data_IF_807733574732
#
_entry.id   IF_807733574732
#
_cell.length_a   1.000
_cell.length_b   1.000
_cell.length_c   1.000
_cell.angle_alpha   90.00
_cell.angle_beta   90.00
_cell.angle_gamma   90.00
#
_symmetry.space_group_name_H-M   'P 1'
#
loop_
_entity.id
_entity.type
_entity.pdbx_description
1 polymer ?
#
# COMPACT_ATOMS: atom_id res chain seq x y z
N UNK A 1 -17.20 -4.83 2.25
CA UNK A 1 -18.40 -4.51 3.42
C UNK A 1 -18.86 -6.06 3.67
N UNK A 2 -18.65 -7.11 3.26
CA UNK A 2 -19.37 -8.59 3.70
C UNK A 2 -18.00 -8.76 4.70
N UNK A 3 -16.56 -9.14 4.57
CA UNK A 3 -15.38 -9.11 4.99
C UNK A 3 -15.92 -8.23 6.43
N UNK A 4 -15.56 -6.67 6.44
CA UNK A 4 -15.86 -5.94 7.70
C UNK A 4 -17.33 -6.49 8.79
N UNK A 5 -18.71 -7.38 8.42
CA UNK A 5 -19.50 -7.34 8.94
C UNK A 5 -19.06 -8.96 9.52
N UNK A 6 -18.40 -9.44 8.72
CA UNK A 6 -18.33 -11.26 9.05
C UNK A 6 -17.36 -10.94 10.59
N UNK A 7 -16.08 -10.13 10.45
CA UNK A 7 -15.55 -9.85 11.46
C UNK A 7 -16.07 -9.48 12.85
N UNK A 8 -16.78 -8.04 12.29
CA UNK A 8 -17.70 -7.73 13.56
C UNK A 8 -18.51 -8.56 14.24
N UNK A 9 -18.85 -9.44 13.41
CA UNK A 9 -19.68 -10.45 14.00
C UNK A 9 -19.00 -11.55 14.82
N UNK A 10 -17.41 -11.74 14.36
CA UNK A 10 -17.18 -12.73 15.23
C UNK A 10 -16.05 -12.18 16.34
N UNK A 11 -16.37 -10.93 16.42
CA UNK A 11 -15.81 -10.22 18.06
C UNK A 11 -17.20 -9.50 18.83
N UNK A 12 -17.99 -9.87 17.94
CA UNK A 12 -19.69 -9.61 18.91
C UNK A 12 -19.50 -9.55 20.49
N UNK A 13 -19.17 -10.61 20.90
CA UNK A 13 -19.05 -10.70 21.99
C UNK A 13 -17.77 -10.16 23.02
N UNK A 14 -16.71 -9.37 22.41
CA UNK A 14 -14.99 -8.65 22.68
C UNK A 14 -15.90 -7.37 23.21
N UNK A 15 -15.27 -7.40 24.52
CA UNK A 15 -15.69 -6.08 25.59
C UNK A 15 -14.33 -5.29 25.61
N UNK A 16 -14.49 -4.00 24.55
CA UNK A 16 -13.30 -3.16 25.16
C UNK A 16 -13.56 -1.88 26.22
N UNK A 17 -12.90 -1.87 26.77
CA UNK A 17 -13.74 -0.34 27.89
C UNK A 17 -14.87 -0.94 28.49
N UNK A 18 -15.67 -1.97 28.51
CA UNK A 18 -17.30 -2.12 28.95
C UNK A 18 -18.24 -1.93 27.94
N UNK A 19 -18.09 -1.67 26.70
CA UNK A 19 -18.92 -1.34 25.53
C UNK A 19 -18.54 -2.65 24.56
N UNK A 20 -19.60 -3.82 24.04
CA UNK A 20 -19.39 -4.44 23.31
C UNK A 20 -18.84 -3.75 21.77
N UNK A 21 -17.92 -4.47 21.34
CA UNK A 21 -17.61 -4.32 19.70
C UNK A 21 -18.50 -4.00 18.28
N UNK A 22 -19.48 -4.54 18.69
CA UNK A 22 -20.52 -4.56 18.05
C UNK A 22 -21.89 -3.05 18.12
N UNK A 23 -21.53 -2.64 19.22
CA UNK A 23 -22.66 -1.45 19.70
C UNK A 23 -21.61 -0.01 19.60
N UNK A 24 -20.27 -0.70 19.77
CA UNK A 24 -19.45 0.06 18.84
C UNK A 24 -19.86 0.33 17.98
N UNK A 25 -19.73 -0.76 16.95
CA UNK A 25 -19.66 -0.40 15.17
C UNK A 25 -21.72 0.44 14.74
N UNK A 26 -22.41 -0.41 15.90
CA UNK A 26 -23.84 0.52 15.80
C UNK A 26 -24.07 1.26 16.02
N UNK A 27 -23.80 1.84 17.66
CA UNK A 27 -24.41 2.79 18.05
C UNK A 27 -23.61 4.39 17.59
N UNK A 28 -22.48 4.15 16.81
CA UNK A 28 -21.87 5.09 16.28
C UNK A 28 -22.38 5.92 15.08
N UNK A 29 -21.87 6.21 14.45
CA UNK A 29 -22.56 7.16 13.24
C UNK A 29 -22.27 6.75 11.96
N UNK A 30 -22.18 5.51 12.12
CA UNK A 30 -21.57 4.91 10.28
C UNK A 30 -19.71 4.92 10.12
N UNK A 31 -18.96 6.47 11.34
CA UNK A 31 -17.69 6.47 10.84
C UNK A 31 -16.80 5.74 10.70
N UNK A 32 -16.89 4.76 11.65
CA UNK A 32 -16.14 3.76 11.99
C UNK A 32 -16.37 2.46 11.30
N UNK A 33 -16.85 2.34 10.61
CA UNK A 33 -17.37 1.18 9.40
C UNK A 33 -16.64 1.83 8.82
N UNK A 34 -16.86 2.58 8.10
CA UNK A 34 -16.07 3.11 6.46
C UNK A 34 -14.21 3.42 7.16
N UNK A 35 -14.31 3.68 8.32
CA UNK A 35 -12.52 3.81 8.64
C UNK A 35 -11.64 2.34 8.55
N UNK A 36 -12.71 1.44 9.14
CA UNK A 36 -12.39 -0.20 9.41
C UNK A 36 -11.99 -0.43 7.92
N UNK A 37 -12.87 -0.19 7.26
CA UNK A 37 -13.37 -0.69 5.79
C UNK A 37 -11.86 -0.18 4.78
N UNK A 38 -11.89 1.01 5.52
CA UNK A 38 -10.75 1.11 4.16
C UNK A 38 -9.62 1.31 4.68
N UNK A 39 -9.38 0.48 6.40
CA UNK A 39 -8.30 0.25 6.71
C UNK A 39 -8.04 -1.56 6.56
N UNK A 40 -9.49 -2.03 6.52
CA UNK A 40 -8.85 -3.51 5.45
C UNK A 40 -8.64 -3.45 4.54
N UNK A 41 -8.70 -2.67 3.65
CA UNK A 41 -8.52 -2.45 2.28
C UNK A 41 -6.74 -1.77 2.00
N UNK A 42 -6.37 -1.38 2.54
CA UNK A 42 -5.19 -0.87 2.94
C UNK A 42 -4.47 -1.95 3.02
N UNK A 43 -4.64 -2.40 4.30
CA UNK A 43 -3.74 -4.22 4.57
C UNK A 43 -3.92 -4.65 3.23
N UNK A 44 -4.92 -5.19 3.11
CA UNK A 44 -5.06 -5.70 1.61
C UNK A 44 -4.17 -5.79 0.34
N UNK A 45 -4.06 -4.04 -0.02
CA UNK A 45 -3.14 -3.67 -0.68
C UNK A 45 -1.41 -4.06 -0.68
N UNK A 46 -1.05 -3.98 0.96
CA UNK A 46 0.00 -3.96 1.56
C UNK A 46 0.53 -4.93 1.43
N UNK A 47 -0.44 -6.40 1.47
CA UNK A 47 -0.28 -8.13 1.32
C UNK A 47 -0.03 -8.11 0.13
N UNK A 48 -0.85 -7.81 -0.89
CA UNK A 48 -0.31 -8.12 -2.29
C UNK A 48 1.07 -7.31 -2.49
N UNK A 49 1.33 -6.34 -2.56
CA UNK A 49 2.55 -5.57 -2.43
C UNK A 49 3.59 -6.43 -1.95
N UNK A 50 3.93 -6.69 -0.46
CA UNK A 50 4.40 -8.19 0.33
C UNK A 50 4.73 -8.64 -0.57
N UNK A 51 3.38 -9.54 -0.86
CA UNK A 51 3.67 -10.92 -2.05
C UNK A 51 4.30 -11.04 -3.30
N UNK A 52 3.98 -9.79 -4.03
CA UNK A 52 4.86 -9.17 -5.33
C UNK A 52 5.65 -9.12 -5.12
N UNK A 53 6.60 -8.36 -4.16
CA UNK A 53 8.32 -7.92 -3.97
C UNK A 53 8.90 -9.58 -3.85
N UNK A 54 7.99 -10.55 -2.71
CA UNK A 54 8.71 -11.75 -2.36
C UNK A 54 8.58 -12.49 -3.85
N UNK A 55 7.65 -12.67 -4.57
CA UNK A 55 7.83 -13.05 -5.88
C UNK A 55 8.80 -12.65 -6.49
N UNK A 56 9.38 -11.16 -7.02
CA UNK A 56 10.17 -10.99 -7.49
C UNK A 56 11.78 -10.96 -7.38
N UNK A 57 11.72 -11.17 -5.86
CA UNK A 57 13.19 -11.40 -5.38
C UNK A 57 13.40 -12.91 -5.43
N UNK A 58 12.66 -13.81 -5.74
CA UNK A 58 12.56 -15.03 -5.88
C UNK A 58 13.32 -15.28 -7.78
N UNK A 59 12.40 -14.92 -7.93
CA UNK A 59 13.11 -14.01 -9.72
C UNK A 59 14.37 -14.32 -9.51
N UNK A 60 14.89 -12.80 -9.35
CA UNK A 60 16.36 -12.44 -9.00
C UNK A 60 17.03 -13.49 -8.27
N UNK A 61 16.81 -14.72 -7.79
CA UNK A 61 17.98 -15.64 -7.63
C UNK A 61 17.98 -16.71 -8.64
N UNK A 62 17.45 -16.69 -9.39
CA UNK A 62 17.16 -17.60 -11.08
C UNK A 62 18.63 -16.76 -11.95
N UNK A 63 20.04 -17.58 -11.81
CA UNK A 63 21.00 -17.30 -12.67
C UNK A 63 20.72 -17.55 -14.20
N UNK A 64 19.89 -16.66 -15.10
CA UNK A 64 19.52 -16.83 -16.31
C UNK A 64 20.79 -16.49 -17.22
N UNK A 65 21.89 -15.43 -16.82
CA UNK A 65 23.62 -15.60 -17.50
C UNK A 65 24.24 -15.95 -16.69
N UNK A 66 25.05 -16.78 -17.34
CA UNK A 66 25.92 -18.02 -16.77
C UNK A 66 27.24 -16.87 -15.94
N UNK A 67 27.36 -17.42 -15.03
CA UNK A 67 28.06 -16.48 -14.23
C UNK A 67 30.29 -17.14 -14.71
N UNK A 68 30.04 -16.94 -15.89
CA UNK A 68 31.35 -17.26 -16.40
C UNK A 68 31.54 -15.92 -16.51
N UNK A 69 32.97 -15.32 -16.45
CA UNK A 69 33.52 -14.69 -16.52
C UNK A 69 34.27 -13.96 -18.16
N UNK A 70 34.46 -15.14 -18.77
CA UNK A 70 34.27 -15.18 -20.02
C UNK A 70 33.02 -15.04 -21.19
N UNK A 71 31.76 -15.30 -20.21
CA UNK A 71 30.65 -15.42 -21.40
C UNK A 71 30.16 -13.71 -21.72
N UNK A 72 30.68 -13.74 -22.88
CA UNK A 72 30.04 -12.62 -23.97
C UNK A 72 28.78 -12.66 -24.37
N UNK A 73 27.68 -11.62 -24.13
CA UNK A 73 26.80 -11.07 -24.91
C UNK A 73 26.81 -11.11 -26.24
N UNK A 74 26.50 -11.46 -27.12
CA UNK A 74 26.54 -11.78 -28.39
C UNK A 74 25.12 -11.90 -28.89
N UNK A 75 25.21 -11.07 -30.27
CA UNK A 75 23.15 -11.33 -30.79
C UNK A 75 22.91 -12.48 -31.04
N UNK A 76 23.26 -13.69 -31.02
CA UNK A 76 23.23 -14.98 -31.32
C UNK A 76 22.84 -15.56 -29.47
N UNK A 77 23.99 -15.50 -28.60
CA UNK A 77 23.25 -15.91 -27.36
C UNK A 77 22.42 -15.11 -26.72
N UNK A 78 22.07 -13.86 -26.84
CA UNK A 78 20.81 -13.02 -26.69
C UNK A 78 19.77 -13.04 -26.87
N UNK A 79 19.60 -13.99 -27.98
CA UNK A 79 18.23 -14.99 -28.44
C UNK A 79 17.96 -16.19 -27.67
N UNK A 80 19.18 -16.75 -27.60
CA UNK A 80 19.15 -17.95 -26.72
C UNK A 80 18.89 -17.53 -25.17
N UNK A 81 19.39 -16.56 -24.73
CA UNK A 81 18.60 -16.06 -23.24
C UNK A 81 17.07 -15.84 -23.44
N UNK A 82 16.62 -14.97 -24.56
CA UNK A 82 15.13 -14.78 -24.29
C UNK A 82 14.33 -15.89 -24.71
N UNK A 83 14.46 -17.19 -25.05
CA UNK A 83 14.32 -18.33 -25.39
C UNK A 83 14.31 -19.14 -23.97
N UNK A 84 15.42 -19.45 -23.19
CA UNK A 84 15.69 -19.95 -21.93
C UNK A 84 14.01 -18.96 -21.07
N UNK A 85 14.47 -17.32 -20.75
CA UNK A 85 13.21 -17.10 -20.11
C UNK A 85 11.98 -17.60 -20.50
N UNK A 86 11.56 -17.12 -21.87
CA UNK A 86 10.19 -17.89 -21.80
C UNK A 86 9.64 -19.13 -22.14
N UNK A 87 10.77 -20.19 -22.03
CA UNK A 87 10.60 -21.38 -21.40
C UNK A 87 10.33 -21.57 -20.49
N UNK A 88 10.91 -20.99 -19.17
CA UNK A 88 11.41 -20.93 -17.64
C UNK A 88 10.05 -20.21 -17.22
N UNK A 89 9.58 -19.68 -17.37
CA UNK A 89 7.98 -18.40 -16.86
C UNK A 89 7.12 -17.91 -18.35
N UNK A 90 6.05 -18.28 -17.73
CA UNK A 90 4.80 -18.22 -18.71
C UNK A 90 4.33 -16.31 -19.11
N UNK A 91 4.93 -15.71 -18.32
CA UNK A 91 4.83 -13.65 -18.67
C UNK A 91 5.76 -14.15 -17.67
N UNK A 92 6.92 -13.23 -18.70
CA UNK A 92 8.25 -12.58 -17.75
C UNK A 92 8.34 -11.55 -17.98
N UNK A 93 6.88 -10.65 -18.39
CA UNK A 93 6.64 -9.07 -18.41
C UNK A 93 6.01 -8.91 -16.73
N UNK A 94 5.53 -9.90 -16.43
CA UNK A 94 5.13 -9.53 -14.61
C UNK A 94 6.43 -9.48 -13.77
N UNK A 95 7.45 -10.02 -14.06
CA UNK A 95 9.00 -10.10 -13.50
C UNK A 95 10.41 -8.69 -14.21
N UNK A 96 10.23 -8.08 -13.19
CA UNK A 96 11.11 -6.78 -14.03
C UNK A 96 12.21 -7.09 -14.19
N UNK A 97 12.80 -7.79 -13.58
CA UNK A 97 14.53 -8.50 -14.14
C UNK A 97 14.46 -9.40 -15.50
N UNK A 98 13.21 -9.83 -15.24
CA UNK A 98 13.49 -11.03 -16.49
C UNK A 98 12.97 -9.40 -17.71
N UNK A 99 11.93 -9.11 -18.01
CA UNK A 99 11.37 -7.89 -18.55
C UNK A 99 12.88 -7.04 -19.10
N UNK A 100 13.67 -6.21 -18.32
CA UNK A 100 14.71 -6.19 -18.40
C UNK A 100 15.50 -6.61 -19.48
N UNK A 101 16.06 -7.69 -18.92
CA UNK A 101 16.68 -8.56 -19.56
C UNK A 101 16.33 -8.45 -21.06
N UNK A 102 15.12 -8.59 -21.31
CA UNK A 102 14.94 -9.24 -22.69
C UNK A 102 14.55 -7.88 -23.40
N UNK A 103 14.31 -6.39 -22.75
CA UNK A 103 14.39 -5.80 -23.73
C UNK A 103 16.26 -5.32 -23.89
N UNK A 104 16.93 -5.47 -22.93
CA UNK A 104 17.89 -5.27 -23.82
C UNK A 104 18.31 -6.22 -24.55
N UNK A 105 18.32 -7.52 -24.54
CA UNK A 105 18.65 -8.76 -25.47
C UNK A 105 18.03 -8.41 -26.65
N UNK A 106 16.52 -8.15 -26.73
CA UNK A 106 16.05 -7.69 -28.02
C UNK A 106 16.46 -6.65 -28.80
N UNK A 107 16.87 -5.41 -27.99
CA UNK A 107 17.63 -4.50 -28.57
C UNK A 107 19.21 -4.25 -29.13
N UNK A 108 19.37 -5.24 -28.21
CA UNK A 108 21.28 -5.33 -28.86
C UNK A 108 21.61 -5.59 -30.61
N UNK A 109 20.15 -6.03 -31.04
CA UNK A 109 20.03 -6.20 -33.07
C UNK A 109 20.49 -4.76 -33.54
N UNK A 110 19.60 -3.92 -32.98
CA UNK A 110 19.38 -2.80 -33.10
C UNK A 110 20.00 -1.35 -32.87
N UNK A 111 21.19 -1.73 -31.97
CA UNK A 111 21.89 -0.84 -31.03
C UNK A 111 23.40 -0.99 -31.77
N UNK A 112 24.31 0.19 -32.03
CA UNK A 112 25.15 0.49 -32.58
C UNK A 112 26.57 0.66 -31.72
N UNK A 113 25.67 0.68 -30.24
CA UNK A 113 27.02 1.11 -29.34
C UNK A 113 26.63 0.50 -27.90
N UNK A 114 27.81 0.30 -27.11
CA UNK A 114 27.82 -0.43 -25.70
C UNK A 114 26.52 0.46 -24.80
N UNK A 115 27.05 2.00 -25.15
CA UNK A 115 25.92 3.39 -24.01
C UNK A 115 25.13 3.73 -24.22
N UNK A 116 24.28 2.73 -25.55
CA UNK A 116 22.83 3.30 -26.18
C UNK A 116 22.17 1.93 -25.25
N UNK A 117 22.89 0.66 -24.81
CA UNK A 117 22.09 -0.86 -23.66
C UNK A 117 22.07 -0.20 -22.63
N UNK A 118 23.45 0.72 -21.81
CA UNK A 118 22.71 1.33 -20.24
C UNK A 118 22.00 2.58 -20.40
N UNK A 119 21.86 3.37 -21.63
CA UNK A 119 20.35 4.28 -21.55
C UNK A 119 19.11 3.57 -21.14
N UNK A 120 19.15 2.75 -22.14
CA UNK A 120 18.06 1.84 -22.21
C UNK A 120 17.53 0.93 -20.51
N UNK A 121 18.79 0.99 -20.23
CA UNK A 121 18.19 -0.11 -18.98
C UNK A 121 18.15 1.13 -17.98
N UNK A 122 18.54 2.34 -18.11
CA UNK A 122 18.38 3.38 -16.72
C UNK A 122 17.24 4.02 -17.19
N UNK A 123 16.55 3.84 -18.61
CA UNK A 123 15.28 4.56 -19.12
C UNK A 123 14.08 3.32 -18.54
N UNK A 124 14.58 2.03 -18.73
CA UNK A 124 13.70 0.87 -17.98
C UNK A 124 13.98 1.09 -16.02
N UNK A 125 15.12 1.28 -15.81
CA UNK A 125 14.46 1.13 -13.73
C UNK A 125 14.15 2.82 -14.15
N UNK A 126 13.94 3.64 -14.34
CA UNK A 126 13.06 4.81 -14.35
C UNK A 126 11.74 4.78 -14.64
N UNK A 127 11.40 3.91 -15.11
CA UNK A 127 9.72 3.70 -15.86
C UNK A 127 9.49 2.52 -14.40
N UNK A 128 9.90 1.56 -14.35
CA UNK A 128 9.56 0.46 -13.04
C UNK A 128 9.58 1.49 -11.79
N UNK A 129 10.31 2.15 -11.60
CA UNK A 129 10.27 3.08 -10.47
C UNK A 129 8.87 4.27 -10.46
N UNK A 130 8.65 4.51 -11.83
CA UNK A 130 7.26 5.35 -11.98
C UNK A 130 5.95 4.12 -12.02
N UNK A 131 6.46 3.10 -12.23
CA UNK A 131 5.10 1.90 -11.80
C UNK A 131 5.20 1.61 -10.39
N UNK A 132 6.12 1.55 -9.62
CA UNK A 132 6.12 0.66 -8.22
C UNK A 132 5.85 2.38 -7.38
N UNK A 133 5.74 3.70 -7.43
CA UNK A 133 4.95 4.79 -7.16
C UNK A 133 3.83 5.04 -7.35
N UNK A 134 3.17 4.83 -8.50
CA UNK A 134 2.13 5.13 -8.78
C UNK A 134 1.00 4.19 -8.29
N UNK A 135 1.80 2.78 -8.08
CA UNK A 135 1.16 1.88 -6.94
C UNK A 135 0.99 2.22 -5.79
N UNK A 136 1.10 3.19 -4.98
CA UNK A 136 1.30 3.48 -3.59
C UNK A 136 0.08 5.01 -3.20
N UNK A 137 -0.63 4.95 -4.66
CA UNK A 137 -0.79 6.69 -4.81
C UNK A 137 -2.34 6.56 -4.25
N UNK A 138 -2.98 5.43 -4.29
CA UNK A 138 -4.10 4.65 -4.11
C UNK A 138 -4.37 4.62 -2.17
N UNK A 139 -2.93 3.77 -1.47
CA UNK A 139 -2.93 3.80 -0.43
C UNK A 139 -2.42 4.73 0.03
N UNK A 140 -1.57 5.75 -0.52
CA UNK A 140 -1.89 7.56 0.22
C UNK A 140 -2.97 7.80 0.35
N UNK A 141 -3.85 7.90 -0.49
CA UNK A 141 -4.97 8.49 -0.66
C UNK A 141 -5.88 8.11 1.21
N UNK A 142 -5.90 6.86 1.12
CA UNK A 142 -6.44 6.46 1.83
C UNK A 142 -6.19 6.26 3.49
N UNK A 143 -4.44 6.18 3.88
CA UNK A 143 -3.83 6.80 4.63
C UNK A 143 -3.98 8.60 5.03
N UNK A 144 -4.49 8.99 4.42
CA UNK A 144 -4.67 10.80 4.53
C UNK A 144 -6.09 11.01 4.74
N UNK A 145 -6.86 9.65 4.20
CA UNK A 145 -8.69 9.59 4.23
C UNK A 145 -9.16 9.33 5.59
N UNK A 146 -8.46 8.41 6.28
CA UNK A 146 -9.05 7.84 7.65
C UNK A 146 -9.03 9.04 8.52
N UNK A 147 -7.45 9.58 8.79
CA UNK A 147 -7.97 11.01 9.83
C UNK A 147 -8.82 11.88 9.55
N UNK A 148 -8.79 12.39 8.50
CA UNK A 148 -9.73 13.38 8.26
C UNK A 148 -11.14 13.00 7.89
N UNK A 149 -11.78 11.55 8.32
CA UNK A 149 -13.19 10.73 8.29
C UNK A 149 -12.89 10.78 10.25
N UNK A 150 -11.73 10.71 11.02
CA UNK A 150 -11.91 10.85 11.95
C UNK A 150 -12.11 12.48 12.88
N UNK A 151 -11.67 13.18 12.12
CA UNK A 151 -11.81 14.47 12.38
C UNK A 151 -13.68 14.41 12.39
N UNK A 152 -13.85 14.01 10.60
CA UNK A 152 -15.43 14.40 10.80
C UNK A 152 -16.47 14.04 11.75
N UNK A 153 -15.90 12.72 12.12
CA UNK A 153 -16.71 12.37 13.49
C UNK A 153 -16.57 12.85 14.87
N UNK A 154 -15.72 13.88 14.92
CA UNK A 154 -15.04 14.85 16.12
C UNK A 154 -16.22 15.81 15.93
N UNK A 155 -16.81 16.87 15.11
CA UNK A 155 -17.75 17.71 14.40
C UNK A 155 -18.56 17.25 14.55
N UNK A 156 -19.14 16.21 14.29
CA UNK A 156 -20.78 15.67 14.48
C UNK A 156 -20.65 15.03 15.82
N UNK A 157 -20.20 14.42 16.73
CA UNK A 157 -20.19 14.21 18.01
C UNK A 157 -20.35 15.64 18.89
N UNK A 158 -19.79 16.71 18.43
CA UNK A 158 -19.73 17.61 19.34
C UNK A 158 -21.28 18.79 18.77
N UNK A 159 -21.67 18.29 17.65
CA UNK A 159 -22.98 19.21 17.40
C UNK A 159 -23.86 18.43 17.99
N UNK A 160 -23.73 16.65 18.34
CA UNK A 160 -24.71 15.95 18.47
C UNK A 160 -24.23 16.81 20.48
N UNK A 161 -23.29 17.01 20.95
CA UNK A 161 -23.15 17.16 22.42
C UNK A 161 -23.99 18.72 22.53
N UNK A 162 -23.64 19.60 21.44
CA UNK A 162 -24.35 20.77 21.87
C UNK A 162 -25.94 21.02 21.68
N UNK A 163 -26.14 20.05 20.62
CA UNK A 163 -27.60 19.46 20.64
C UNK A 163 -28.52 19.19 22.05
N UNK A 164 -27.77 18.10 22.84
CA UNK A 164 -28.61 17.64 23.74
C UNK A 164 -28.02 18.70 25.28
N UNK A 165 -27.21 19.15 24.98
CA UNK A 165 -26.63 20.71 26.15
C UNK A 165 -27.57 21.35 26.26
N UNK A 166 -28.29 22.05 24.89
CA UNK A 166 -29.90 23.21 24.84
C UNK A 166 -30.76 22.72 25.13
N UNK A 167 -31.37 21.03 24.80
CA UNK A 167 -32.32 20.80 25.40
C UNK A 167 -32.55 20.29 26.58
N UNK A 168 -31.61 19.79 27.32
CA UNK A 168 -30.77 19.83 29.37
C UNK A 168 -31.37 21.19 29.45
N UNK A 169 -30.93 22.48 29.15
CA UNK A 169 -31.11 23.95 29.41
C UNK A 169 -32.52 24.42 29.29
N UNK A 170 -33.10 23.98 28.30
CA UNK A 170 -34.30 24.30 28.27
C UNK A 170 -35.61 23.71 29.32
N UNK A 171 -35.44 22.24 29.24
CA UNK A 171 -36.08 21.73 30.36
C UNK A 171 -35.66 22.06 31.93
N UNK A 172 -34.66 22.00 31.89
CA UNK A 172 -34.20 22.36 33.14
C UNK A 172 -34.81 23.80 33.46
N UNK A 173 -34.92 24.37 32.67
CA UNK A 173 -35.89 26.21 33.27
C UNK A 173 -37.11 25.93 32.86
N UNK A 174 -37.59 24.92 32.25
CA UNK A 174 -39.44 24.84 32.59
C UNK A 174 -39.22 24.25 33.99
N UNK A 175 -38.51 23.52 34.34
CA UNK A 175 -38.67 22.65 35.79
C UNK A 175 -38.70 23.80 37.07
N UNK A 176 -37.91 24.83 36.80
CA UNK A 176 -37.80 25.70 37.89
C UNK A 176 -36.16 25.25 38.25
N UNK A 177 -35.44 24.74 37.00
CA UNK A 177 -33.81 24.34 37.32
C UNK A 177 -33.80 23.03 38.31
N UNK A 178 -34.27 22.13 38.19
CA UNK A 178 -34.93 20.87 39.65
C UNK A 178 -32.88 20.58 38.91
N UNK A 179 -32.35 20.40 39.91
CA UNK A 179 -31.09 19.22 39.88
C UNK A 179 -30.67 18.18 39.08
N UNK A 180 -32.02 17.41 39.63
CA UNK A 180 -32.38 16.29 39.14
C UNK A 180 -32.12 15.75 37.06
N UNK A 181 -32.91 16.77 36.83
CA UNK A 181 -33.00 17.08 34.90
C UNK A 181 -31.91 17.47 34.56
N UNK A 182 -30.88 18.11 35.03
CA UNK A 182 -29.38 18.85 34.55
C UNK A 182 -28.62 17.37 34.25
N UNK A 183 -28.95 17.00 35.77
CA UNK A 183 -27.59 15.26 36.40
C UNK A 183 -28.12 14.50 34.76
N UNK A 184 -29.65 14.46 35.21
CA UNK A 184 -29.95 13.18 34.12
C UNK A 184 -29.82 13.22 32.52
N UNK A 185 -29.96 15.18 32.34
CA UNK A 185 -29.65 15.08 30.83
C UNK A 185 -27.97 15.30 30.60
N UNK A 186 -27.40 15.43 31.39
CA UNK A 186 -25.64 15.43 31.00
C UNK A 186 -25.51 14.04 30.72
N UNK A 187 -26.00 12.63 30.64
CA UNK A 187 -25.10 11.60 29.96
C UNK A 187 -25.58 11.78 28.63
N UNK A 188 -26.68 12.36 28.22
CA UNK A 188 -26.72 12.90 26.56
C UNK A 188 -25.53 13.23 26.08
N UNK A 189 -25.30 14.70 26.59
CA UNK A 189 -23.98 15.65 26.66
C UNK A 189 -23.05 14.94 26.77
N UNK A 190 -22.46 13.79 27.95
CA UNK A 190 -21.18 13.19 27.76
C UNK A 190 -21.10 12.37 27.02
N UNK A 191 -22.54 11.21 26.42
CA UNK A 191 -22.80 10.30 24.82
C UNK A 191 -21.98 11.32 23.48
N UNK A 192 -22.09 12.30 23.48
CA UNK A 192 -22.14 13.18 22.32
C UNK A 192 -20.60 13.48 22.08
N UNK A 193 -19.48 13.95 23.87
CA UNK A 193 -18.33 13.98 23.74
C UNK A 193 -17.29 12.52 23.60
N UNK A 194 -17.94 11.38 24.46
CA UNK A 194 -17.62 10.07 23.96
C UNK A 194 -17.17 9.82 22.58
N UNK A 195 -18.29 9.88 21.42
CA UNK A 195 -18.37 9.68 20.48
C UNK A 195 -17.44 10.59 19.57
N UNK A 196 -17.24 11.61 19.62
CA UNK A 196 -15.95 12.65 19.33
C UNK A 196 -14.76 11.96 19.82
N UNK A 197 -14.57 11.68 20.61
CA UNK A 197 -12.96 11.33 21.16
C UNK A 197 -12.24 9.76 20.87
N UNK A 198 -13.82 8.82 20.64
CA UNK A 198 -13.21 7.07 20.16
C UNK A 198 -13.22 7.43 18.71
N UNK A 199 -14.28 8.33 17.95
CA UNK A 199 -13.76 8.35 16.53
C UNK A 199 -12.56 8.80 16.09
N UNK A 200 -11.92 9.78 16.89
CA UNK A 200 -10.54 10.29 16.28
C UNK A 200 -9.86 9.69 17.03
N UNK A 201 -9.56 8.82 18.22
CA UNK A 201 -8.80 8.00 18.76
C UNK A 201 -8.49 6.84 17.78
N UNK A 202 -9.53 6.12 17.08
CA UNK A 202 -9.19 4.82 16.34
C UNK A 202 -9.19 5.32 15.04
N UNK A 203 -9.45 6.49 14.26
CA UNK A 203 -8.54 6.72 13.02
C UNK A 203 -6.79 7.19 13.54
N UNK A 204 -6.53 7.47 14.39
CA UNK A 204 -5.32 7.99 14.40
C UNK A 204 -4.64 6.40 15.00
N UNK A 205 -5.13 5.23 15.29
CA UNK A 205 -4.31 4.35 15.76
C UNK A 205 -5.06 3.10 14.40
N UNK A 206 -5.87 3.34 13.84
CA UNK A 206 -5.80 2.33 12.49
C UNK A 206 -5.03 3.14 11.66
N UNK A 207 -4.49 4.67 11.19
CA UNK A 207 -3.51 5.02 10.37
C UNK A 207 -2.25 4.87 10.44
N UNK A 208 -2.15 4.77 12.20
CA UNK A 208 -0.55 4.70 12.41
C UNK A 208 -0.01 3.66 11.83
N UNK A 209 -0.84 2.20 12.36
CA UNK A 209 -0.46 0.81 12.14
C UNK A 209 -0.18 1.03 10.21
N UNK A 210 -1.39 1.21 9.74
CA UNK A 210 -1.24 1.23 8.16
C UNK A 210 -0.30 1.91 7.96
N UNK A 211 0.67 3.30 8.16
CA UNK A 211 1.32 4.09 7.28
C UNK A 211 2.61 3.25 7.81
N UNK A 212 3.13 2.96 9.46
CA UNK A 212 3.57 2.08 9.61
C UNK A 212 4.20 0.47 8.40
N UNK A 213 3.27 -0.08 8.27
CA UNK A 213 3.41 -0.98 7.83
C UNK A 213 3.92 -0.62 5.79
N UNK A 214 2.91 0.44 5.74
CA UNK A 214 4.13 1.20 3.86
C UNK A 214 4.78 1.47 4.38
N UNK A 215 5.44 2.28 5.23
CA UNK A 215 7.02 2.55 5.16
C UNK A 215 7.81 1.12 4.77
N UNK A 216 7.79 0.08 5.78
CA UNK A 216 8.21 -1.15 5.59
C UNK A 216 8.68 -1.97 4.38
N UNK A 217 6.93 -1.83 3.53
CA UNK A 217 6.53 -2.17 2.00
C UNK A 217 7.22 -1.65 1.21
N UNK A 218 7.27 -0.57 1.05
CA UNK A 218 7.58 0.57 0.63
C UNK A 218 9.49 0.51 0.56
N UNK A 219 10.09 0.53 1.72
CA UNK A 219 11.56 0.43 1.55
C UNK A 219 11.83 -0.67 1.30
N UNK A 220 11.27 -2.52 0.94
CA UNK A 220 11.41 -3.41 0.35
C UNK A 220 11.44 -3.03 -1.05
N UNK A 221 10.40 -2.22 -1.37
CA UNK A 221 10.14 -2.58 -3.08
C UNK A 221 11.26 -1.52 -3.75
N UNK A 222 11.56 -0.36 -2.78
CA UNK A 222 12.80 0.04 -3.08
C UNK A 222 14.14 -0.35 -3.33
N UNK A 223 14.15 -1.51 -2.51
CA UNK A 223 15.58 -1.73 -2.03
C UNK A 223 15.55 -3.23 -3.44
N UNK A 224 14.78 -3.86 -3.42
CA UNK A 224 14.29 -4.21 -4.79
C UNK A 224 14.71 -4.10 -5.81
N UNK A 225 14.31 -2.43 -6.25
CA UNK A 225 14.41 -1.40 -7.29
C UNK A 225 15.97 -1.71 -7.87
N UNK A 226 16.29 -1.59 -6.91
CA UNK A 226 18.10 -1.22 -6.85
C UNK A 226 18.69 -2.43 -6.80
N UNK A 227 18.35 -3.71 -6.04
CA UNK A 227 19.08 -4.97 -6.61
C UNK A 227 18.65 -5.38 -7.77
N UNK A 228 17.52 -5.11 -8.34
CA UNK A 228 17.30 -5.13 -10.17
C UNK A 228 17.83 -4.58 -10.58
N UNK A 229 18.23 -3.25 -10.35
CA UNK A 229 19.02 -2.39 -11.26
C UNK A 229 20.86 -2.83 -10.96
N UNK A 230 21.48 -3.25 -10.07
CA UNK A 230 22.26 -3.62 -9.59
C UNK A 230 22.72 -5.15 -10.77
N UNK A 231 22.23 -6.06 -10.17
CA UNK A 231 22.27 -7.27 -11.24
C UNK A 231 21.79 -6.89 -12.71
N UNK A 232 21.23 -6.47 -13.00
CA UNK A 232 20.72 -5.83 -14.71
C UNK A 232 21.86 -5.18 -15.39
N UNK A 233 22.75 -4.30 -14.61
CA UNK A 233 23.76 -3.68 -15.25
C UNK A 233 24.87 -4.59 -14.77
N UNK A 234 25.44 -5.74 -13.96
CA UNK A 234 26.34 -6.12 -13.83
C UNK A 234 26.25 -7.27 -15.15
N UNK A 235 25.03 -8.14 -14.89
CA UNK A 235 25.15 -9.14 -16.10
C UNK A 235 24.54 -8.97 -17.37
N UNK A 236 24.33 -7.66 -17.88
CA UNK A 236 24.36 -7.25 -19.16
C UNK A 236 24.94 -6.10 -19.63
N UNK A 237 24.93 -5.44 -19.15
CA UNK A 237 25.65 -3.99 -19.70
C UNK A 237 27.34 -4.03 -19.19
N UNK A 238 27.54 -4.82 -18.22
CA UNK A 238 29.18 -5.17 -17.98
C UNK A 238 29.59 -6.26 -18.79
N UNK A 239 29.04 -7.33 -19.52
CA UNK A 239 29.03 -8.08 -20.36
C UNK A 239 28.87 -8.34 -21.46
N UNK A 240 28.48 -7.35 -22.50
CA UNK A 240 28.11 -6.88 -24.40
C UNK A 240 29.29 -6.61 -24.53
N UNK A 241 29.72 -7.47 -25.34
CA UNK A 241 30.87 -6.72 -26.57
C UNK A 241 29.84 -6.96 -27.65
N UNK A 242 29.96 -5.54 -28.53
CA UNK A 242 29.61 -5.66 -29.58
C UNK A 242 30.54 -5.58 -30.72
N UNK A 243 30.67 -6.90 -31.44
CA UNK A 243 31.10 -7.07 -32.34
C UNK A 243 31.51 -6.01 -33.70
N UNK A 244 32.43 -5.82 -33.77
CA UNK A 244 32.15 -4.60 -35.03
C UNK A 244 32.01 -4.78 -36.45
N UNK A 245 30.66 -4.71 -37.13
CA UNK A 245 30.17 -5.51 -38.37
C UNK A 245 31.48 -5.53 -39.25
N UNK A 246 31.65 -6.77 -39.70
CA UNK A 246 33.22 -7.80 -40.51
C UNK A 246 32.41 -7.24 -42.47
N UNK A 247 31.51 -5.83 -42.30
CA UNK A 247 30.85 -5.80 -44.20
C UNK A 247 31.45 -4.55 -43.90
N UNK A 248 33.16 -4.40 -44.33
CA UNK A 248 33.40 -3.52 -45.17
C UNK A 248 33.90 -3.61 -46.67
#
# INVERSE_FOLDING_TARGET
MGVVYSLALAFKDWKLSGVTVWEYFTGFTGFPIVMMSLSCWSAGILIIKALKIRAQRLALSVHIVPDDPKFTVTASTAQRIVQTIGAAVEDSRKFMYFNRVIVAMRSMRNVGRVGDIDEMLQSAASNDESIVESGYTLLKGFVWSIPVLGFIGTVVGLTQTMGSFKVVLVEAKEANNDPKIIIDGLGGVLGGLDTAFITTGEALILVFFIHMVSVFVRSADEALLDDVREVAHENIAGRVRIEPDSRS
#
